data_IF_791512276560
#
_entry.id   IF_791512276560
#
_cell.length_a   1.000
_cell.length_b   1.000
_cell.length_c   1.000
_cell.angle_alpha   90.00
_cell.angle_beta   90.00
_cell.angle_gamma   90.00
#
_symmetry.space_group_name_H-M   'P 1'
#
loop_
_entity.id
_entity.type
_entity.pdbx_description
1 polymer ?
#
# COMPACT_ATOMS: atom_id res chain seq x y z
N UNK A 1 -72.41 23.39 26.08
CA UNK A 1 -70.89 23.42 26.09
C UNK A 1 -70.64 22.46 25.07
N UNK A 2 -69.74 22.99 24.14
CA UNK A 2 -69.44 22.20 22.79
C UNK A 2 -67.59 21.48 23.33
N UNK A 3 -67.18 20.96 22.64
CA UNK A 3 -65.65 20.19 22.41
C UNK A 3 -65.73 20.53 21.19
N UNK A 4 -64.30 21.32 20.99
CA UNK A 4 -63.80 21.70 20.05
C UNK A 4 -62.43 20.22 19.70
N UNK A 5 -62.68 20.37 18.57
CA UNK A 5 -61.73 19.21 18.04
C UNK A 5 -60.25 19.46 17.87
N UNK A 6 -59.41 18.80 17.96
CA UNK A 6 -58.08 19.11 17.92
C UNK A 6 -57.45 18.67 16.40
N UNK A 7 -57.45 19.33 15.80
CA UNK A 7 -56.52 19.18 13.88
C UNK A 7 -55.28 19.02 14.49
N UNK A 8 -54.67 17.62 14.15
CA UNK A 8 -53.02 16.91 14.06
C UNK A 8 -52.89 17.47 12.97
N UNK A 9 -51.85 18.63 12.74
CA UNK A 9 -50.91 19.32 12.11
C UNK A 9 -49.76 17.87 11.71
N UNK A 10 -49.45 17.55 10.46
CA UNK A 10 -48.31 16.45 10.29
C UNK A 10 -46.71 16.73 10.10
N UNK A 11 -46.80 16.06 10.94
CA UNK A 11 -44.92 16.11 11.40
C UNK A 11 -44.03 16.32 9.90
N UNK A 12 -43.04 17.32 9.85
CA UNK A 12 -42.63 17.12 8.74
C UNK A 12 -41.97 16.26 8.18
N UNK A 13 -41.77 15.95 7.07
CA UNK A 13 -40.89 14.44 6.73
C UNK A 13 -39.47 14.56 7.27
N UNK A 14 -39.36 13.41 7.91
CA UNK A 14 -38.33 12.39 8.29
C UNK A 14 -37.05 12.61 7.46
N UNK A 15 -35.94 13.01 7.68
CA UNK A 15 -35.21 13.15 7.19
C UNK A 15 -34.15 12.43 6.39
N UNK A 16 -34.65 12.15 4.96
CA UNK A 16 -33.77 10.75 4.19
C UNK A 16 -32.73 11.74 3.95
N UNK A 17 -32.14 10.56 4.13
CA UNK A 17 -30.49 10.50 3.48
C UNK A 17 -29.92 11.68 2.65
N UNK A 18 -29.29 12.29 2.97
CA UNK A 18 -29.12 14.08 2.36
C UNK A 18 -28.35 14.02 1.44
N UNK A 19 -28.24 12.98 0.84
CA UNK A 19 -26.67 12.94 -0.44
C UNK A 19 -27.67 11.88 -1.54
N UNK A 20 -28.87 11.60 -1.52
CA UNK A 20 -29.49 10.64 -2.50
C UNK A 20 -29.82 11.62 -3.93
N UNK A 21 -29.53 12.90 -3.33
CA UNK A 21 -29.88 13.46 -4.70
C UNK A 21 -28.60 14.29 -5.38
N UNK A 22 -27.76 13.90 -5.02
CA UNK A 22 -26.30 14.60 -5.06
C UNK A 22 -25.78 13.23 -6.15
N UNK A 23 -24.85 13.76 -7.05
CA UNK A 23 -23.69 12.81 -8.02
C UNK A 23 -22.22 13.26 -7.85
N UNK A 24 -21.23 12.57 -7.85
CA UNK A 24 -19.89 12.81 -8.10
C UNK A 24 -19.77 13.11 -9.48
N UNK A 25 -19.38 14.54 -9.03
CA UNK A 25 -18.40 14.98 -10.50
C UNK A 25 -17.32 15.23 -10.68
N UNK A 26 -16.48 15.44 -9.70
CA UNK A 26 -14.85 15.67 -9.32
C UNK A 26 -13.97 14.62 -8.05
N UNK A 27 -12.67 14.34 -8.17
CA UNK A 27 -12.33 13.97 -7.21
C UNK A 27 -11.00 14.54 -7.74
N UNK A 28 -10.30 15.08 -6.18
CA UNK A 28 -9.14 16.11 -6.24
C UNK A 28 -7.79 15.63 -5.34
N UNK A 29 -6.98 15.51 -5.59
CA UNK A 29 -6.19 14.92 -4.22
C UNK A 29 -5.75 16.47 -3.60
N UNK A 30 -5.45 16.57 -2.59
CA UNK A 30 -5.21 17.92 -1.72
C UNK A 30 -3.53 18.08 -1.84
N UNK A 31 -2.88 18.48 -2.41
CA UNK A 31 -1.26 18.42 -2.07
C UNK A 31 -0.72 18.90 -0.66
N UNK A 32 0.12 17.64 -0.65
CA UNK A 32 0.65 17.98 0.47
C UNK A 32 2.13 17.43 0.68
N UNK A 33 3.11 17.85 2.09
CA UNK A 33 4.61 17.94 1.17
C UNK A 33 5.15 16.53 1.75
N UNK A 34 5.95 15.70 1.31
CA UNK A 34 6.50 14.26 1.42
C UNK A 34 6.60 13.88 2.96
N UNK A 35 6.36 13.07 3.46
CA UNK A 35 7.18 12.40 4.89
C UNK A 35 7.97 12.29 5.02
N UNK A 36 8.60 13.12 4.49
CA UNK A 36 10.67 12.93 4.63
C UNK A 36 11.32 14.07 5.01
N UNK A 37 11.75 14.21 5.89
CA UNK A 37 11.69 15.93 6.04
C UNK A 37 12.97 15.95 5.59
N UNK A 38 14.29 14.89 5.32
CA UNK A 38 15.66 15.33 5.53
C UNK A 38 15.99 15.07 3.35
N UNK A 39 14.97 15.09 2.39
CA UNK A 39 15.06 14.94 1.47
C UNK A 39 15.92 15.83 0.79
N UNK A 40 16.83 15.39 -0.05
CA UNK A 40 18.13 16.32 -0.93
C UNK A 40 17.48 16.96 -1.93
N UNK A 41 17.41 18.05 -2.50
CA UNK A 41 16.87 19.01 -3.25
C UNK A 41 16.78 17.86 -4.62
N UNK A 42 15.84 18.30 -5.51
CA UNK A 42 15.29 17.75 -6.88
C UNK A 42 15.59 16.14 -6.48
N UNK A 43 15.06 15.23 -5.17
CA UNK A 43 14.56 14.04 -5.44
C UNK A 43 13.43 13.75 -6.09
N UNK A 44 13.20 13.14 -7.24
CA UNK A 44 11.93 12.36 -7.69
C UNK A 44 10.86 11.81 -7.58
N UNK A 45 9.57 12.30 -7.05
CA UNK A 45 8.31 11.49 -6.13
C UNK A 45 7.72 11.22 -7.70
N UNK A 46 7.45 9.84 -7.57
CA UNK A 46 7.05 9.25 -8.59
C UNK A 46 5.26 9.32 -8.07
N UNK A 47 4.94 9.67 -8.47
CA UNK A 47 3.04 9.69 -7.81
C UNK A 47 2.46 9.04 -9.07
N UNK A 48 2.04 7.94 -7.66
CA UNK A 48 1.55 6.63 -8.72
C UNK A 48 -0.38 6.63 -8.46
N UNK A 49 -1.50 6.99 -9.54
CA UNK A 49 -2.44 7.02 -9.73
C UNK A 49 -3.14 5.63 -10.20
N UNK A 50 -4.70 5.74 -10.09
CA UNK A 50 -4.87 4.40 -10.29
C UNK A 50 -4.95 3.91 -12.13
N UNK A 51 -4.63 5.22 -12.44
CA UNK A 51 -4.40 5.07 -14.50
C UNK A 51 -3.17 5.14 -14.70
N UNK A 52 -2.59 5.35 -14.00
CA UNK A 52 -0.92 4.90 -13.73
C UNK A 52 -0.42 3.41 -14.57
N UNK A 53 0.36 3.44 -15.74
CA UNK A 53 0.83 2.17 -16.77
C UNK A 53 2.30 1.94 -15.95
N UNK A 54 2.24 0.89 -15.16
CA UNK A 54 3.45 0.49 -14.24
C UNK A 54 5.07 0.68 -15.60
N UNK A 55 4.70 -0.09 -16.75
CA UNK A 55 5.64 -0.20 -17.71
C UNK A 55 5.84 1.47 -17.91
N UNK A 56 5.16 2.34 -17.98
CA UNK A 56 5.81 3.87 -18.14
C UNK A 56 6.27 4.79 -16.56
N UNK A 57 6.34 4.22 -15.74
CA UNK A 57 6.39 5.07 -14.71
C UNK A 57 7.83 4.33 -14.11
N UNK A 58 8.03 2.59 -14.32
CA UNK A 58 9.39 1.88 -14.51
C UNK A 58 10.42 2.34 -15.46
N UNK A 59 9.79 2.93 -16.67
CA UNK A 59 10.73 3.47 -17.80
C UNK A 59 11.54 4.24 -17.25
N UNK A 60 10.70 5.04 -17.14
CA UNK A 60 11.09 6.77 -16.15
C UNK A 60 11.81 6.62 -15.06
N UNK A 61 11.58 5.76 -14.14
CA UNK A 61 12.10 5.79 -12.78
C UNK A 61 13.81 4.77 -13.12
N UNK A 62 13.53 4.09 -13.46
CA UNK A 62 14.84 2.75 -13.62
C UNK A 62 15.78 3.41 -14.55
N UNK A 63 15.69 4.75 -15.73
CA UNK A 63 16.71 5.10 -15.99
C UNK A 63 17.04 6.36 -15.49
N UNK A 64 15.90 6.68 -14.34
CA UNK A 64 16.32 8.13 -13.72
C UNK A 64 17.41 8.05 -12.38
N UNK A 65 16.89 6.67 -12.10
CA UNK A 65 17.91 6.03 -11.15
C UNK A 65 18.91 5.29 -11.56
N UNK A 66 18.99 4.98 -13.24
CA UNK A 66 20.62 4.57 -13.46
C UNK A 66 21.75 5.77 -13.42
N UNK A 67 21.13 6.92 -13.57
CA UNK A 67 22.10 8.37 -13.51
C UNK A 67 23.11 8.44 -12.06
N UNK A 68 24.51 8.75 -12.78
CA UNK A 68 25.42 8.51 -11.20
C UNK A 68 24.82 9.45 -10.17
N UNK A 69 24.15 10.69 -10.98
CA UNK A 69 23.89 11.55 -9.66
C UNK A 69 22.19 11.43 -9.20
N UNK A 70 21.84 10.44 -9.39
CA UNK A 70 20.50 10.08 -9.02
C UNK A 70 20.88 9.06 -7.67
N UNK A 71 20.82 9.38 -6.28
CA UNK A 71 21.06 8.42 -5.36
C UNK A 71 19.43 8.15 -4.80
N UNK A 72 18.49 9.09 -4.78
CA UNK A 72 17.11 8.53 -3.99
C UNK A 72 16.12 9.20 -5.24
N UNK A 73 14.89 8.08 -4.98
CA UNK A 73 13.61 8.39 -5.62
C UNK A 73 12.76 8.14 -4.81
N UNK A 74 11.57 8.69 -4.15
CA UNK A 74 10.52 8.33 -3.95
C UNK A 74 9.00 7.94 -4.57
N UNK A 75 8.57 7.15 -4.30
CA UNK A 75 6.86 6.49 -4.79
C UNK A 75 5.73 6.77 -3.99
N UNK A 76 5.04 7.50 -4.25
CA UNK A 76 3.38 7.94 -3.62
C UNK A 76 2.62 7.51 -4.18
N UNK A 77 1.46 6.99 -3.53
CA UNK A 77 0.09 6.30 -3.76
C UNK A 77 -1.02 6.57 -2.82
N UNK A 78 -1.87 6.72 -3.46
CA UNK A 78 -3.08 6.71 -2.21
C UNK A 78 -4.50 5.81 -2.57
N UNK A 79 -5.60 5.66 -1.42
CA UNK A 79 -6.41 4.88 -2.15
C UNK A 79 -6.58 3.69 -3.10
N UNK A 80 -7.03 3.53 -3.80
CA UNK A 80 -7.21 2.55 -5.10
C UNK A 80 -5.59 2.10 -5.76
N UNK A 81 -4.54 3.01 -5.52
CA UNK A 81 -2.91 3.07 -6.22
C UNK A 81 -2.26 2.39 -5.32
N UNK A 82 -2.29 2.21 -4.17
CA UNK A 82 -1.56 1.95 -2.47
C UNK A 82 -0.84 0.54 -3.28
N UNK A 83 -1.57 -0.29 -3.65
CA UNK A 83 -1.03 -2.05 -4.41
C UNK A 83 -0.39 -1.46 -5.37
N UNK A 84 -0.60 -0.39 -6.16
CA UNK A 84 0.77 -0.54 -7.46
C UNK A 84 1.71 0.42 -7.20
N UNK A 85 1.56 0.71 -6.19
CA UNK A 85 2.84 1.88 -5.37
C UNK A 85 3.67 0.85 -5.07
N UNK A 86 3.37 -0.33 -4.00
CA UNK A 86 4.15 -1.18 -3.61
C UNK A 86 4.64 -1.95 -4.76
N UNK A 87 3.92 -2.58 -5.27
CA UNK A 87 4.14 -3.07 -6.97
C UNK A 87 5.60 -2.40 -7.79
N UNK A 88 5.36 -1.33 -7.79
CA UNK A 88 6.74 -0.31 -8.16
C UNK A 88 7.59 -0.46 -8.08
N UNK A 89 7.31 -0.33 -6.30
CA UNK A 89 8.76 -0.52 -5.53
C UNK A 89 9.38 -1.81 -5.52
N UNK A 90 8.90 -2.81 -5.35
CA UNK A 90 9.30 -4.11 -5.59
C UNK A 90 9.61 -4.60 -7.03
N UNK A 91 9.56 -4.43 -7.94
CA UNK A 91 9.72 -4.22 -9.35
C UNK A 91 10.96 -3.32 -9.28
N UNK A 92 11.01 -2.46 -8.90
CA UNK A 92 12.52 -1.59 -9.02
C UNK A 92 13.87 -2.34 -7.58
N UNK A 93 13.51 -2.53 -7.25
CA UNK A 93 14.24 -3.37 -6.00
C UNK A 93 14.86 -4.50 -6.35
N UNK A 94 13.43 -5.38 -6.97
CA UNK A 94 14.45 -6.63 -7.76
C UNK A 94 15.15 -6.36 -8.83
N UNK A 95 15.04 -4.91 -9.48
CA UNK A 95 15.99 -4.43 -10.92
C UNK A 95 17.49 -4.18 -10.57
N UNK A 96 17.07 -3.24 -9.26
CA UNK A 96 18.30 -2.56 -9.11
C UNK A 96 19.31 -3.28 -8.23
N UNK A 97 18.48 -3.99 -7.00
CA UNK A 97 19.28 -4.51 -5.79
C UNK A 97 19.58 -3.53 -5.04
N UNK A 98 20.45 -3.69 -3.87
CA UNK A 98 21.12 -2.57 -3.21
C UNK A 98 20.80 -1.76 -2.41
N UNK A 99 19.06 -1.37 -2.72
CA UNK A 99 18.05 -0.26 -2.36
C UNK A 99 17.58 -0.30 -1.03
N UNK A 100 17.95 0.67 0.16
CA UNK A 100 17.90 1.31 1.22
C UNK A 100 15.93 1.55 0.81
N UNK A 101 15.38 1.05 1.88
CA UNK A 101 13.74 1.39 1.86
C UNK A 101 13.63 2.39 3.26
N UNK A 102 12.55 3.13 2.89
CA UNK A 102 11.29 3.86 4.07
C UNK A 102 10.36 3.69 3.74
N UNK A 103 9.23 3.26 4.24
CA UNK A 103 8.07 3.25 4.07
C UNK A 103 7.31 3.79 5.33
N UNK A 104 6.91 5.12 4.63
CA UNK A 104 5.91 5.69 5.81
C UNK A 104 4.27 5.89 5.43
N UNK A 105 3.75 5.50 6.18
CA UNK A 105 1.72 5.24 5.60
C UNK A 105 1.00 6.45 6.52
N UNK A 106 -0.10 7.39 5.94
CA UNK A 106 -0.75 8.19 6.68
C UNK A 106 -1.89 8.45 5.59
N UNK A 107 -2.51 9.58 6.03
CA UNK A 107 -3.82 10.05 5.31
C UNK A 107 -3.48 11.11 4.65
N UNK A 108 -4.32 11.22 3.26
CA UNK A 108 -4.55 12.37 2.24
C UNK A 108 -5.72 12.72 2.26
N UNK A 109 -5.84 14.16 2.37
CA UNK A 109 -7.45 14.38 1.82
C UNK A 109 -7.58 14.60 0.24
N UNK A 110 -8.79 13.83 0.09
CA UNK A 110 -9.67 13.92 -1.01
C UNK A 110 -10.34 14.83 -0.89
N UNK A 111 -10.64 15.55 -2.08
CA UNK A 111 -11.47 16.86 -2.30
C UNK A 111 -12.46 15.99 -3.19
N UNK A 112 -14.10 15.91 -3.06
CA UNK A 112 -14.91 15.26 -4.07
C UNK A 112 -15.64 16.17 -3.87
N UNK A 113 -16.24 16.94 -5.50
CA UNK A 113 -17.00 17.73 -5.35
C UNK A 113 -18.32 17.14 -5.99
N UNK A 114 -19.49 17.05 -5.65
CA UNK A 114 -21.11 16.57 -5.70
C UNK A 114 -21.51 17.65 -6.28
N UNK A 115 -22.29 17.51 -6.92
CA UNK A 115 -23.18 18.37 -7.81
C UNK A 115 -24.93 17.39 -7.59
N UNK A 116 -25.74 18.40 -7.57
CA UNK A 116 -27.34 18.00 -7.31
C UNK A 116 -28.13 17.50 -8.75
N UNK A 117 -28.45 16.35 -8.58
CA UNK A 117 -28.85 15.41 -10.25
C UNK A 117 -30.10 16.79 -10.25
N UNK A 118 -30.70 17.38 -9.76
CA UNK A 118 -32.11 17.48 -10.34
C UNK A 118 -31.77 19.45 -10.16
N UNK A 119 -31.63 19.99 -11.33
CA UNK A 119 -32.01 21.28 -11.21
C UNK A 119 -33.26 22.43 -10.52
N UNK A 120 -32.41 23.28 -10.00
CA UNK A 120 -33.33 24.23 -9.04
C UNK A 120 -34.21 24.95 -9.47
N UNK A 121 -35.38 25.54 -9.11
CA UNK A 121 -36.23 26.55 -9.94
C UNK A 121 -35.59 27.62 -11.06
N UNK A 122 -34.73 27.93 -10.45
CA UNK A 122 -33.95 28.91 -11.22
C UNK A 122 -32.43 28.73 -12.05
N UNK A 123 -32.56 27.45 -12.34
CA UNK A 123 -31.25 26.98 -13.37
C UNK A 123 -30.28 26.57 -12.78
N UNK A 124 -30.01 26.77 -10.99
CA UNK A 124 -28.92 26.56 -10.58
C UNK A 124 -28.53 25.25 -9.90
N UNK A 125 -27.21 24.87 -10.50
CA UNK A 125 -26.87 23.68 -9.77
C UNK A 125 -25.82 23.91 -8.44
N UNK A 126 -26.60 23.49 -7.48
CA UNK A 126 -26.34 23.29 -6.24
C UNK A 126 -25.00 22.08 -6.18
N UNK A 127 -23.24 22.52 -5.57
CA UNK A 127 -22.63 22.40 -5.14
C UNK A 127 -21.37 21.96 -3.77
N UNK A 128 -21.61 20.90 -3.72
CA UNK A 128 -21.52 20.67 -2.46
C UNK A 128 -19.56 19.26 -2.50
N UNK A 129 -19.08 20.09 -1.69
CA UNK A 129 -17.10 19.43 -1.50
C UNK A 129 -16.96 18.84 -0.50
N UNK A 130 -17.32 17.78 -0.53
CA UNK A 130 -16.55 16.49 0.83
C UNK A 130 -15.34 16.34 0.74
N UNK A 131 -14.81 16.21 2.09
CA UNK A 131 -13.68 15.77 2.30
C UNK A 131 -13.09 14.61 2.64
N UNK A 132 -12.39 13.81 2.02
CA UNK A 132 -12.96 12.28 2.35
C UNK A 132 -10.84 12.14 2.85
N UNK A 133 -10.65 11.90 4.11
CA UNK A 133 -9.05 10.90 4.43
C UNK A 133 -9.09 9.53 4.01
N UNK A 134 -8.33 9.11 3.05
CA UNK A 134 -8.02 7.88 2.05
C UNK A 134 -6.39 7.71 2.66
N UNK A 135 -6.33 6.22 2.70
CA UNK A 135 -4.92 5.87 2.79
C UNK A 135 -3.87 6.26 2.10
N UNK A 136 -2.68 6.60 2.51
CA UNK A 136 -1.91 6.95 1.05
C UNK A 136 -0.10 6.28 2.23
N UNK A 137 0.39 5.68 0.81
CA UNK A 137 1.56 5.29 1.05
C UNK A 137 3.15 5.67 0.77
N UNK A 138 4.12 6.40 1.27
CA UNK A 138 5.33 7.43 0.44
C UNK A 138 6.25 5.84 0.92
N UNK A 139 7.05 5.67 -0.32
CA UNK A 139 8.04 4.72 -0.04
C UNK A 139 9.15 5.81 -0.53
N UNK A 140 10.23 5.45 0.26
CA UNK A 140 11.62 6.25 -0.24
C UNK A 140 12.19 4.83 -0.69
N UNK A 141 13.11 4.86 -1.85
CA UNK A 141 14.39 4.13 -2.37
C UNK A 141 15.41 4.73 -2.51
N UNK A 142 16.56 4.48 -1.57
CA UNK A 142 18.17 5.04 -1.80
C UNK A 142 19.18 4.01 -1.49
N UNK A 143 19.59 4.36 -2.51
CA UNK A 143 21.41 3.25 -2.84
C UNK A 143 22.28 3.80 -1.76
N UNK A 144 22.10 4.52 -1.39
CA UNK A 144 22.98 5.47 0.10
C UNK A 144 22.27 4.63 1.77
N UNK A 145 23.33 4.60 2.65
CA UNK A 145 22.23 3.88 3.53
C UNK A 145 21.46 5.46 4.71
N UNK A 146 19.89 4.73 5.08
CA UNK A 146 19.58 5.61 5.88
C UNK A 146 19.52 4.84 7.25
N UNK A 147 18.62 5.89 8.37
CA UNK A 147 19.15 5.70 9.31
C UNK A 147 18.30 3.66 9.84
N UNK A 148 19.10 2.97 9.87
CA UNK A 148 18.40 1.75 10.44
C UNK A 148 17.38 1.73 11.48
N UNK A 149 17.32 3.05 12.58
CA UNK A 149 16.35 3.09 13.80
C UNK A 149 15.21 3.81 13.06
N UNK A 150 14.91 4.03 12.22
CA UNK A 150 13.89 4.87 11.36
C UNK A 150 12.36 4.33 11.31
N UNK A 151 11.51 4.23 11.38
CA UNK A 151 10.49 3.64 11.95
C UNK A 151 10.14 3.61 10.47
N UNK A 152 9.89 2.47 9.83
CA UNK A 152 9.20 1.82 8.48
C UNK A 152 10.72 1.49 7.37
N UNK A 153 12.01 1.74 8.15
CA UNK A 153 13.14 1.23 7.30
C UNK A 153 13.13 -0.62 7.04
N UNK A 154 13.60 -0.61 6.09
CA UNK A 154 13.77 -1.99 5.53
C UNK A 154 14.91 -2.42 4.86
N UNK A 155 16.41 -2.67 5.21
CA UNK A 155 17.71 -2.60 4.57
C UNK A 155 17.64 -3.12 3.33
N UNK A 156 18.61 -3.57 2.35
CA UNK A 156 18.48 -3.99 0.88
C UNK A 156 18.40 -5.56 0.59
N UNK A 157 17.65 -6.01 -0.17
CA UNK A 157 17.28 -7.54 -0.36
C UNK A 157 19.29 -8.20 -0.28
N UNK A 158 19.37 -9.26 -0.15
CA UNK A 158 20.68 -9.89 -0.61
C UNK A 158 20.14 -9.98 -2.50
N UNK A 159 21.59 -9.97 -3.35
CA UNK A 159 21.44 -9.85 -4.43
C UNK A 159 21.19 -11.38 -4.53
N UNK A 160 21.50 -12.50 -3.91
CA UNK A 160 21.19 -14.37 -4.15
C UNK A 160 19.86 -14.51 -4.35
N UNK A 161 19.13 -14.44 -5.24
CA UNK A 161 18.11 -15.15 -5.36
C UNK A 161 18.03 -16.44 -4.52
N UNK A 162 16.42 -16.47 -4.12
CA UNK A 162 16.34 -17.34 -2.85
C UNK A 162 16.26 -19.33 -3.59
N UNK A 163 16.54 -19.22 -4.94
CA UNK A 163 16.71 -20.28 -5.91
C UNK A 163 17.77 -19.90 -6.66
N UNK A 164 19.15 -19.80 -5.99
CA UNK A 164 20.24 -20.53 -6.45
C UNK A 164 20.10 -22.17 -6.76
N UNK A 165 19.50 -22.47 -7.73
CA UNK A 165 19.66 -23.73 -8.52
C UNK A 165 20.94 -24.42 -8.26
N UNK A 166 20.89 -25.64 -7.08
CA UNK A 166 22.32 -25.85 -6.96
C UNK A 166 22.82 -26.54 -8.21
N UNK A 167 23.49 -25.93 -9.15
CA UNK A 167 24.07 -26.32 -10.33
C UNK A 167 25.60 -26.82 -10.31
N UNK A 168 26.18 -27.52 -9.93
CA UNK A 168 27.45 -27.94 -10.10
C UNK A 168 28.26 -28.83 -9.18
N UNK A 169 28.14 -30.26 -9.86
CA UNK A 169 29.27 -30.99 -9.63
C UNK A 169 30.54 -30.61 -8.83
N UNK A 170 31.09 -30.98 -7.86
CA UNK A 170 32.70 -31.74 -8.13
C UNK A 170 32.72 -31.97 -7.20
N UNK A 171 33.40 -33.63 -7.21
CA UNK A 171 34.10 -34.37 -6.32
C UNK A 171 35.16 -33.60 -5.83
N UNK A 172 35.35 -33.69 -4.78
CA UNK A 172 37.22 -33.84 -4.30
C UNK A 172 37.32 -32.75 -2.69
N UNK A 173 36.88 -33.23 -1.90
CA UNK A 173 37.08 -32.76 -0.10
C UNK A 173 36.57 -33.65 0.72
N UNK A 174 37.30 -34.84 0.49
CA UNK A 174 37.43 -35.84 1.61
C UNK A 174 38.64 -35.33 2.70
N UNK A 175 38.39 -34.52 3.57
CA UNK A 175 38.39 -34.56 4.96
C UNK A 175 37.97 -33.22 6.03
N UNK A 176 37.89 -33.94 6.89
CA UNK A 176 37.90 -33.02 8.20
C UNK A 176 36.03 -32.94 8.92
N UNK A 177 35.42 -33.98 8.91
CA UNK A 177 34.05 -33.34 10.19
C UNK A 177 34.21 -33.74 11.75
N UNK A 178 34.26 -32.98 12.80
CA UNK A 178 33.38 -33.17 14.29
C UNK A 178 31.89 -33.87 13.94
N UNK A 179 31.99 -34.36 14.88
CA UNK A 179 30.43 -34.73 14.80
C UNK A 179 29.45 -33.43 15.79
N UNK A 180 28.29 -33.32 15.26
CA UNK A 180 26.98 -32.13 15.51
C UNK A 180 25.50 -32.98 15.85
N UNK A 181 25.13 -33.76 17.27
CA UNK A 181 24.08 -34.41 17.19
C UNK A 181 22.53 -34.02 16.65
N UNK A 182 22.17 -34.60 15.82
CA UNK A 182 20.29 -34.43 15.42
C UNK A 182 19.85 -34.68 16.63
N UNK A 183 18.91 -34.18 16.78
CA UNK A 183 17.43 -33.98 17.62
C UNK A 183 16.34 -33.97 16.46
N UNK A 184 15.75 -35.31 16.84
CA UNK A 184 14.38 -35.56 15.65
C UNK A 184 12.99 -34.95 16.14
N UNK A 185 12.57 -34.11 15.03
CA UNK A 185 11.13 -34.13 15.16
C UNK A 185 10.25 -35.22 15.10
N UNK A 186 9.73 -35.33 16.10
CA UNK A 186 8.11 -36.82 15.66
C UNK A 186 7.23 -36.12 15.40
N UNK A 187 6.67 -36.32 14.71
CA UNK A 187 5.27 -36.74 13.56
C UNK A 187 3.96 -37.59 13.81
N UNK A 188 2.69 -37.20 14.34
CA UNK A 188 1.70 -38.12 14.59
C UNK A 188 1.31 -38.78 13.88
N UNK A 189 1.44 -40.55 13.92
CA UNK A 189 0.35 -41.25 13.13
C UNK A 189 -0.12 -42.28 14.00
N UNK A 190 -1.24 -42.44 14.35
CA UNK A 190 -1.86 -43.42 15.10
C UNK A 190 -1.70 -45.21 14.15
N UNK A 191 -1.84 -45.85 15.36
CA UNK A 191 -2.47 -47.20 14.70
C UNK A 191 -2.97 -47.84 15.85
N UNK A 192 -4.31 -48.46 15.90
CA UNK A 192 -5.03 -49.29 16.89
C UNK A 192 -3.86 -50.45 17.25
N UNK A 193 -4.11 -51.57 18.69
CA UNK A 193 -4.30 -52.52 18.63
C UNK A 193 -4.99 -52.77 19.91
N UNK A 194 -6.29 -53.06 20.03
CA UNK A 194 -6.94 -53.82 20.86
C UNK A 194 -6.91 -55.49 20.81
N UNK A 195 -6.90 -56.40 22.47
CA UNK A 195 -7.18 -57.59 22.28
C UNK A 195 -6.09 -58.79 22.52
N UNK A 196 -5.98 -58.84 23.39
CA UNK A 196 -6.10 -60.60 24.41
C UNK A 196 -5.11 -61.63 23.76
N UNK A 197 -4.57 -61.99 25.04
CA UNK A 197 -4.34 -63.16 25.64
C UNK A 197 -3.12 -63.25 26.63
N UNK A 198 -3.38 -63.96 27.79
CA UNK A 198 -3.98 -65.15 28.74
C UNK A 198 -3.88 -65.16 30.16
N UNK A 199 -4.58 -65.16 30.92
CA UNK A 199 -5.16 -66.32 31.19
C UNK A 199 -6.64 -66.54 30.64
#
# INVERSE_FOLDING_TARGET
MAAKGVESTPMPPVAQSRMENFRKVKTSEQDSPLPFPDLPPGVVEMKVKEGSKIRNLMGFAMARMELKGTRQIVFSGCGRAVTKTITCVEIMKRKLGGLHQVTKVHYKTLLEVWENKDPQPDGQVEKLTVHKNVPSICILLSKDPLDPNEMGYQPPEPRDGLWAEDGGTEEDRLSSLPQGVKRPLALPHGELANKKMQD
#
